data_IF_195616939331
#
_entry.id   IF_195616939331
#
_cell.length_a   1.000
_cell.length_b   1.000
_cell.length_c   1.000
_cell.angle_alpha   90.00
_cell.angle_beta   90.00
_cell.angle_gamma   90.00
#
_symmetry.space_group_name_H-M   'P 1'
#
loop_
_entity.id
_entity.type
_entity.pdbx_description
1 polymer ?
#
# COMPACT_ATOMS: atom_id res chain seq x y z
N UNK A 1 -31.20 -21.55 -49.01
CA UNK A 1 -31.23 -20.55 -48.89
C UNK A 1 -30.04 -19.85 -49.13
N UNK A 2 -30.41 -18.32 -50.25
CA UNK A 2 -28.78 -17.62 -50.55
C UNK A 2 -28.47 -16.95 -49.29
N UNK A 3 -27.28 -16.75 -49.45
CA UNK A 3 -26.32 -16.01 -48.73
C UNK A 3 -27.10 -14.28 -47.95
N UNK A 4 -27.40 -13.53 -46.99
CA UNK A 4 -28.05 -12.79 -47.11
C UNK A 4 -27.50 -11.57 -47.64
N UNK A 5 -27.81 -11.02 -48.23
CA UNK A 5 -27.04 -9.82 -49.13
C UNK A 5 -28.42 -8.39 -48.54
N UNK A 6 -28.33 -7.65 -49.43
CA UNK A 6 -28.92 -6.32 -49.36
C UNK A 6 -30.22 -6.53 -50.36
N UNK A 7 -29.94 -7.34 -51.49
CA UNK A 7 -31.18 -7.62 -52.32
C UNK A 7 -32.18 -8.68 -51.56
N UNK A 8 -31.89 -9.62 -50.97
CA UNK A 8 -32.60 -9.93 -50.28
C UNK A 8 -33.56 -9.76 -48.98
N UNK A 9 -33.12 -9.05 -48.13
CA UNK A 9 -33.24 -8.25 -47.32
C UNK A 9 -34.27 -7.33 -47.79
N UNK A 10 -34.11 -6.45 -48.90
CA UNK A 10 -35.09 -6.15 -49.68
C UNK A 10 -36.65 -6.22 -49.65
N UNK A 11 -36.43 -7.63 -49.80
CA UNK A 11 -37.36 -8.63 -50.34
C UNK A 11 -38.01 -9.21 -49.27
N UNK A 12 -37.80 -8.90 -47.71
CA UNK A 12 -38.55 -9.36 -46.83
C UNK A 12 -39.71 -8.64 -46.34
N UNK A 13 -40.63 -9.38 -45.80
CA UNK A 13 -41.94 -8.76 -45.83
C UNK A 13 -41.94 -9.39 -44.36
N UNK A 14 -43.12 -7.83 -43.27
CA UNK A 14 -43.30 -8.70 -42.28
C UNK A 14 -44.25 -9.87 -41.76
N UNK A 15 -44.45 -10.68 -40.92
CA UNK A 15 -45.66 -11.28 -41.03
C UNK A 15 -45.88 -11.71 -39.46
N UNK A 16 -47.28 -12.29 -39.41
CA UNK A 16 -47.69 -12.52 -38.25
C UNK A 16 -46.95 -12.77 -36.93
N UNK A 17 -45.86 -13.58 -37.11
CA UNK A 17 -45.06 -13.86 -36.33
C UNK A 17 -44.08 -13.71 -36.36
N UNK A 18 -42.64 -13.55 -35.31
CA UNK A 18 -41.57 -13.48 -36.29
C UNK A 18 -40.89 -14.59 -36.83
N UNK A 19 -40.00 -14.67 -37.90
CA UNK A 19 -39.33 -15.54 -38.71
C UNK A 19 -37.92 -15.51 -38.97
N UNK A 20 -36.85 -16.53 -39.33
CA UNK A 20 -35.44 -16.18 -39.13
C UNK A 20 -35.45 -16.37 -40.70
N UNK A 21 -34.50 -15.61 -41.66
CA UNK A 21 -34.05 -15.77 -42.28
C UNK A 21 -32.32 -16.55 -42.36
N UNK A 22 -32.07 -17.87 -42.62
CA UNK A 22 -30.54 -18.32 -42.61
C UNK A 22 -29.70 -17.86 -43.43
N UNK A 23 -28.53 -17.66 -43.28
CA UNK A 23 -27.03 -17.51 -43.92
C UNK A 23 -26.63 -18.84 -44.50
N UNK A 24 -26.47 -18.88 -45.64
CA UNK A 24 -25.58 -20.18 -46.37
C UNK A 24 -23.86 -19.96 -46.03
N UNK A 25 -23.25 -19.16 -45.44
CA UNK A 25 -21.78 -18.78 -45.63
C UNK A 25 -21.32 -19.43 -43.97
N UNK A 26 -22.68 -18.91 -43.34
CA UNK A 26 -22.32 -18.94 -41.51
C UNK A 26 -22.90 -19.26 -41.11
N UNK A 27 -22.61 -21.06 -40.12
CA UNK A 27 -23.90 -22.07 -39.82
C UNK A 27 -24.40 -20.91 -39.02
N UNK A 28 -25.72 -20.95 -38.25
CA UNK A 28 -26.20 -20.33 -37.53
C UNK A 28 -26.47 -19.00 -37.57
N UNK A 29 -25.90 -18.03 -38.62
CA UNK A 29 -25.68 -16.72 -38.81
C UNK A 29 -27.45 -16.81 -39.22
N UNK A 30 -28.01 -15.44 -38.75
CA UNK A 30 -29.30 -15.29 -39.42
C UNK A 30 -29.85 -14.15 -39.12
N UNK A 31 -30.92 -13.71 -40.31
CA UNK A 31 -31.51 -12.44 -39.99
C UNK A 31 -32.80 -12.72 -39.21
N UNK A 32 -33.28 -12.41 -38.24
CA UNK A 32 -34.28 -12.09 -37.97
C UNK A 32 -35.52 -10.81 -38.08
N UNK A 33 -36.72 -10.90 -38.56
CA UNK A 33 -37.46 -10.28 -39.21
C UNK A 33 -38.97 -10.21 -38.35
N UNK A 34 -38.82 -9.06 -37.63
CA UNK A 34 -40.39 -8.83 -36.78
C UNK A 34 -41.24 -8.49 -37.62
N UNK A 35 -42.28 -8.84 -36.67
CA UNK A 35 -43.95 -8.78 -37.22
C UNK A 35 -44.04 -7.16 -37.59
N UNK A 36 -43.36 -5.79 -36.27
CA UNK A 36 -43.22 -4.70 -36.86
C UNK A 36 -42.63 -4.61 -37.93
N UNK A 37 -41.88 -5.21 -38.80
CA UNK A 37 -41.21 -4.58 -39.58
C UNK A 37 -39.61 -4.51 -39.41
N UNK A 38 -39.48 -4.77 -37.81
CA UNK A 38 -37.82 -4.55 -37.43
C UNK A 38 -37.37 -5.74 -37.60
N UNK A 39 -35.94 -5.88 -38.10
CA UNK A 39 -35.11 -6.80 -38.66
C UNK A 39 -33.52 -6.68 -37.25
N UNK A 40 -33.10 -7.99 -36.91
CA UNK A 40 -32.25 -7.99 -36.15
C UNK A 40 -31.29 -8.71 -36.62
N UNK A 41 -29.47 -8.81 -36.69
CA UNK A 41 -28.74 -9.93 -37.07
C UNK A 41 -28.72 -10.77 -35.71
N UNK A 42 -28.89 -12.18 -35.83
CA UNK A 42 -28.65 -12.83 -34.85
C UNK A 42 -27.71 -14.39 -35.32
N UNK A 43 -26.84 -14.55 -33.79
CA UNK A 43 -26.29 -15.73 -34.18
C UNK A 43 -26.70 -17.17 -33.27
N UNK A 44 -27.28 -18.17 -33.64
CA UNK A 44 -27.40 -19.30 -33.01
C UNK A 44 -26.40 -20.45 -32.89
N UNK A 45 -25.89 -20.76 -31.52
CA UNK A 45 -24.87 -21.47 -31.17
C UNK A 45 -25.57 -22.73 -29.87
N UNK A 46 -24.14 -23.53 -29.59
CA UNK A 46 -24.71 -24.64 -28.97
C UNK A 46 -23.58 -24.13 -27.48
N UNK A 47 -23.78 -23.98 -26.25
CA UNK A 47 -23.00 -23.32 -25.09
C UNK A 47 -23.60 -24.24 -23.99
N UNK A 48 -22.42 -25.01 -23.36
CA UNK A 48 -22.94 -25.45 -22.19
C UNK A 48 -24.52 -26.40 -22.36
N UNK A 49 -24.52 -27.37 -23.17
CA UNK A 49 -25.74 -28.53 -23.56
C UNK A 49 -27.04 -27.54 -23.79
N UNK A 50 -26.88 -26.03 -23.82
CA UNK A 50 -27.84 -25.64 -24.42
C UNK A 50 -27.88 -24.54 -25.80
N UNK A 51 -28.88 -24.58 -26.59
CA UNK A 51 -29.14 -23.54 -27.46
C UNK A 51 -29.50 -22.50 -27.20
N UNK A 52 -28.82 -21.42 -27.82
CA UNK A 52 -28.76 -20.17 -27.78
C UNK A 52 -28.53 -19.26 -28.52
N UNK A 53 -29.84 -17.93 -28.56
CA UNK A 53 -29.57 -17.11 -29.60
C UNK A 53 -29.10 -15.60 -29.07
N UNK A 54 -27.89 -15.47 -29.65
CA UNK A 54 -27.20 -14.06 -29.47
C UNK A 54 -27.55 -13.19 -30.41
N UNK A 55 -28.44 -12.14 -29.98
CA UNK A 55 -28.71 -10.60 -31.07
C UNK A 55 -27.13 -9.46 -31.02
N UNK A 56 -26.84 -9.56 -32.58
CA UNK A 56 -25.55 -8.96 -32.85
C UNK A 56 -26.08 -7.46 -32.85
N UNK A 57 -27.19 -6.84 -33.79
CA UNK A 57 -27.51 -5.67 -33.29
C UNK A 57 -28.48 -5.72 -34.40
N UNK A 58 -29.26 -4.94 -34.75
CA UNK A 58 -30.25 -3.86 -35.96
C UNK A 58 -29.79 -3.96 -36.79
N UNK A 59 -30.85 -3.98 -38.21
CA UNK A 59 -30.55 -3.84 -39.40
C UNK A 59 -30.60 -2.27 -39.63
N UNK A 60 -29.08 -1.87 -40.28
CA UNK A 60 -29.61 -0.27 -40.31
C UNK A 60 -28.20 0.44 -39.65
N UNK A 61 -27.77 0.41 -38.51
CA UNK A 61 -26.35 0.00 -37.78
C UNK A 61 -25.80 -0.78 -38.02
N UNK A 62 -26.37 -1.93 -38.34
CA UNK A 62 -25.34 -3.08 -38.82
C UNK A 62 -25.94 -3.33 -40.42
N UNK A 63 -25.17 -3.53 -41.14
CA UNK A 63 -25.36 -4.29 -42.29
C UNK A 63 -24.52 -5.53 -42.57
N UNK A 64 -25.32 -6.49 -43.54
CA UNK A 64 -25.53 -7.91 -43.47
C UNK A 64 -24.13 -8.58 -43.20
N UNK A 65 -23.08 -7.74 -43.86
CA UNK A 65 -21.29 -8.32 -43.82
C UNK A 65 -20.63 -7.65 -42.55
N UNK A 66 -20.98 -6.78 -41.93
CA UNK A 66 -20.69 -6.41 -40.93
C UNK A 66 -20.99 -7.29 -39.61
N UNK A 67 -22.53 -7.86 -40.01
CA UNK A 67 -22.92 -8.28 -39.01
C UNK A 67 -22.30 -9.91 -38.87
N UNK A 68 -21.81 -10.66 -39.67
CA UNK A 68 -21.10 -12.17 -40.50
C UNK A 68 -20.57 -12.36 -40.08
N UNK A 69 -19.35 -10.77 -40.21
CA UNK A 69 -18.01 -10.57 -39.77
C UNK A 69 -17.95 -11.12 -38.06
N UNK A 70 -19.02 -10.51 -37.52
CA UNK A 70 -19.08 -10.33 -35.65
C UNK A 70 -19.85 -11.75 -35.76
N UNK A 71 -20.50 -12.52 -36.59
CA UNK A 71 -20.88 -14.01 -35.96
C UNK A 71 -19.89 -14.60 -36.10
N UNK A 72 -18.71 -14.77 -37.15
CA UNK A 72 -17.49 -15.44 -37.21
C UNK A 72 -16.72 -14.82 -35.64
N UNK A 73 -16.67 -13.86 -35.30
CA UNK A 73 -15.90 -13.80 -34.18
C UNK A 73 -16.52 -14.82 -33.04
N UNK A 74 -17.78 -14.34 -32.70
CA UNK A 74 -18.92 -14.47 -31.16
C UNK A 74 -18.70 -16.48 -31.73
N UNK A 75 -18.92 -16.85 -32.81
CA UNK A 75 -18.85 -18.19 -32.76
C UNK A 75 -17.58 -19.32 -32.48
N UNK A 76 -16.10 -18.37 -32.76
CA UNK A 76 -14.91 -18.62 -32.69
C UNK A 76 -14.81 -18.56 -30.86
N UNK A 77 -15.27 -17.59 -30.29
CA UNK A 77 -15.53 -17.51 -28.79
C UNK A 77 -16.28 -18.53 -28.18
N UNK A 78 -16.97 -19.23 -29.04
CA UNK A 78 -18.02 -20.03 -28.40
C UNK A 78 -17.42 -21.59 -28.83
N UNK A 79 -16.13 -21.56 -29.66
CA UNK A 79 -15.71 -22.69 -30.23
C UNK A 79 -14.88 -22.97 -29.45
N UNK A 80 -14.23 -21.77 -28.46
CA UNK A 80 -13.03 -21.30 -27.65
C UNK A 80 -13.65 -21.98 -25.76
N UNK A 81 -14.94 -22.69 -25.69
CA UNK A 81 -15.76 -22.98 -24.26
C UNK A 81 -16.19 -21.44 -23.75
N UNK A 82 -15.90 -20.23 -24.58
CA UNK A 82 -17.28 -18.54 -23.89
C UNK A 82 -18.66 -18.95 -24.50
N UNK A 83 -19.36 -18.85 -23.05
CA UNK A 83 -20.96 -18.20 -23.73
C UNK A 83 -21.57 -17.22 -23.44
N UNK A 84 -21.06 -16.34 -24.67
CA UNK A 84 -21.02 -14.63 -24.84
C UNK A 84 -22.55 -14.46 -24.50
N UNK A 85 -23.52 -14.72 -23.90
CA UNK A 85 -24.71 -14.90 -23.84
C UNK A 85 -25.32 -14.46 -22.45
N UNK A 86 -24.04 -15.82 -21.71
CA UNK A 86 -23.45 -15.28 -20.29
C UNK A 86 -22.96 -14.49 -19.61
N UNK A 87 -21.74 -14.54 -20.37
CA UNK A 87 -20.96 -13.01 -20.42
C UNK A 87 -21.86 -11.79 -20.32
N UNK A 88 -22.48 -11.59 -20.98
CA UNK A 88 -23.58 -10.30 -21.77
C UNK A 88 -24.42 -10.25 -20.75
N UNK A 89 -24.72 -11.55 -19.45
CA UNK A 89 -26.19 -11.07 -18.81
C UNK A 89 -24.66 -10.84 -17.25
N UNK A 90 -23.98 -11.31 -17.07
CA UNK A 90 -22.75 -11.12 -16.08
C UNK A 90 -22.22 -9.80 -15.77
N UNK A 91 -22.27 -9.07 -17.20
CA UNK A 91 -21.70 -7.86 -17.02
C UNK A 91 -22.74 -7.22 -16.69
N UNK A 92 -24.45 -7.25 -16.57
CA UNK A 92 -25.88 -6.53 -16.56
C UNK A 92 -25.55 -7.01 -14.92
N UNK A 93 -25.51 -7.72 -14.92
CA UNK A 93 -25.89 -8.28 -12.81
C UNK A 93 -24.74 -7.87 -12.18
N UNK A 94 -23.38 -7.80 -12.85
CA UNK A 94 -22.21 -7.16 -12.16
C UNK A 94 -22.81 -5.86 -11.44
N UNK A 95 -22.14 -5.78 -10.30
CA UNK A 95 -22.01 -4.94 -9.05
C UNK A 95 -21.32 -3.71 -10.01
N UNK A 96 -21.42 -2.62 -9.37
CA UNK A 96 -20.96 -0.99 -9.88
C UNK A 96 -19.17 -1.54 -8.75
N UNK A 97 -18.54 -0.30 -9.01
CA UNK A 97 -17.18 -0.52 -8.33
C UNK A 97 -17.92 -0.19 -7.02
N UNK A 98 -18.37 0.63 -7.11
CA UNK A 98 -18.74 1.21 -5.66
C UNK A 98 -19.48 0.81 -5.11
N UNK A 99 -20.93 0.09 -5.71
CA UNK A 99 -21.39 -1.35 -5.21
C UNK A 99 -21.10 -2.36 -4.17
N UNK A 100 -19.80 -2.81 -5.07
CA UNK A 100 -18.63 -3.91 -4.16
C UNK A 100 -17.73 -3.33 -3.23
N UNK A 101 -17.19 -1.90 -3.59
CA UNK A 101 -16.36 -0.89 -2.39
C UNK A 101 -17.23 -1.35 -1.03
N UNK A 102 -18.72 -1.18 -0.76
CA UNK A 102 -19.22 -1.62 0.58
C UNK A 102 -19.67 -3.07 1.45
N UNK A 103 -19.41 -3.90 0.10
CA UNK A 103 -19.37 -5.27 0.02
C UNK A 103 -17.65 -5.66 0.37
N UNK A 104 -16.56 -5.36 -0.14
CA UNK A 104 -15.16 -5.18 0.23
C UNK A 104 -15.32 -4.81 1.71
N UNK A 105 -15.26 -3.40 1.89
CA UNK A 105 -14.96 -3.09 3.11
C UNK A 105 -15.65 -3.77 4.33
N UNK A 106 -17.16 -4.24 4.31
CA UNK A 106 -17.96 -5.16 5.46
C UNK A 106 -17.24 -6.24 5.24
N UNK A 107 -16.88 -7.26 4.26
CA UNK A 107 -16.87 -8.54 4.77
C UNK A 107 -14.95 -8.48 4.56
N UNK A 108 -14.28 -7.47 4.26
CA UNK A 108 -12.39 -8.17 4.27
C UNK A 108 -12.01 -6.80 5.13
N UNK A 109 -12.37 -5.51 5.23
CA UNK A 109 -11.92 -4.51 5.72
C UNK A 109 -11.67 -4.46 7.38
N UNK A 110 -13.22 -4.58 7.48
CA UNK A 110 -13.69 -4.49 8.82
C UNK A 110 -13.45 -5.95 9.50
N UNK A 111 -12.82 -6.65 8.91
CA UNK A 111 -13.09 -8.14 9.81
C UNK A 111 -11.73 -8.39 9.83
N UNK A 112 -10.61 -8.22 9.18
CA UNK A 112 -9.52 -8.56 8.84
C UNK A 112 -8.11 -7.17 9.36
N UNK A 113 -8.53 -6.08 8.72
CA UNK A 113 -7.76 -5.32 9.18
C UNK A 113 -7.95 -4.43 10.16
N UNK A 114 -6.63 -4.23 10.93
CA UNK A 114 -6.35 -3.19 12.28
C UNK A 114 -7.13 -1.71 11.71
N UNK A 115 -7.71 -1.02 12.57
CA UNK A 115 -8.40 0.30 12.86
C UNK A 115 -7.72 1.12 11.81
N UNK A 116 -6.60 1.42 11.88
CA UNK A 116 -5.91 2.37 11.23
C UNK A 116 -5.63 2.24 10.05
N UNK A 117 -5.39 0.66 9.64
CA UNK A 117 -5.63 0.15 8.07
C UNK A 117 -6.80 0.30 7.65
N UNK A 118 -8.55 0.36 8.07
CA UNK A 118 -9.29 0.41 7.77
C UNK A 118 -9.46 1.82 7.74
N UNK A 119 -8.91 2.85 8.52
CA UNK A 119 -9.63 4.25 8.00
C UNK A 119 -8.26 4.79 6.52
N UNK A 120 -7.11 3.81 6.48
CA UNK A 120 -6.37 4.34 5.05
C UNK A 120 -7.16 3.52 3.50
N UNK A 121 -7.42 2.66 3.96
CA UNK A 121 -8.47 1.28 2.80
C UNK A 121 -9.74 2.69 2.62
N UNK A 122 -10.35 3.00 3.93
CA UNK A 122 -11.91 3.57 3.69
C UNK A 122 -11.67 5.30 2.85
N UNK A 123 -10.30 5.47 3.51
CA UNK A 123 -9.81 6.62 2.63
C UNK A 123 -9.32 6.20 1.08
N UNK A 124 -8.94 5.53 0.89
CA UNK A 124 -8.62 5.36 -0.75
C UNK A 124 -9.85 4.87 -1.87
N UNK A 125 -10.65 4.84 -0.78
CA UNK A 125 -11.84 3.67 -1.64
C UNK A 125 -12.27 5.32 -1.66
N UNK A 126 -13.08 6.38 -1.05
CA UNK A 126 -13.73 7.38 -0.54
C UNK A 126 -13.00 8.61 -1.99
N UNK A 127 -11.83 8.55 -1.43
CA UNK A 127 -11.10 10.03 -2.33
C UNK A 127 -10.96 9.80 -3.76
N UNK A 128 -10.81 8.30 -3.57
CA UNK A 128 -9.86 7.80 -5.18
C UNK A 128 -10.74 7.26 -6.06
N UNK A 129 -11.36 5.55 -5.23
CA UNK A 129 -11.70 4.72 -6.46
C UNK A 129 -12.73 5.42 -6.55
N UNK A 130 -13.99 5.36 -5.59
CA UNK A 130 -15.18 5.43 -6.45
C UNK A 130 -15.49 7.04 -6.85
N UNK A 131 -14.72 8.25 -6.53
CA UNK A 131 -14.69 8.93 -7.49
C UNK A 131 -14.80 9.06 -8.69
N UNK A 132 -13.75 8.18 -9.38
CA UNK A 132 -12.86 8.42 -10.67
C UNK A 132 -13.57 6.96 -11.11
N UNK A 133 -13.85 5.58 -10.73
CA UNK A 133 -14.40 4.68 -11.36
C UNK A 133 -15.29 3.41 -10.68
N UNK A 134 -16.15 4.64 -9.41
CA UNK A 134 -17.27 3.89 -9.01
C UNK A 134 -18.47 3.72 -9.40
N UNK A 135 -18.55 4.15 -10.82
CA UNK A 135 -19.93 3.92 -11.38
C UNK A 135 -19.70 2.85 -12.42
N UNK A 136 -18.49 2.87 -12.38
CA UNK A 136 -18.13 1.38 -13.98
C UNK A 136 -19.10 0.05 -13.14
N UNK A 137 -18.92 -0.94 -14.21
CA UNK A 137 -19.52 -2.24 -13.06
C UNK A 137 -17.92 -2.86 -12.89
N UNK A 138 -18.42 -3.73 -12.43
CA UNK A 138 -17.12 -4.73 -11.88
C UNK A 138 -16.31 -5.72 -13.23
N UNK A 139 -17.21 -6.37 -14.09
CA UNK A 139 -16.91 -6.69 -15.31
C UNK A 139 -16.23 -5.79 -16.15
N UNK A 140 -16.83 -4.58 -16.45
CA UNK A 140 -16.37 -3.73 -17.42
C UNK A 140 -15.04 -3.14 -17.57
N UNK A 141 -14.49 -3.01 -16.05
CA UNK A 141 -12.65 -2.72 -15.62
C UNK A 141 -12.00 -3.31 -16.19
N UNK A 142 -11.18 -2.51 -17.25
CA UNK A 142 -10.37 -3.01 -17.98
C UNK A 142 -9.16 -2.71 -17.37
N UNK A 143 -7.66 -3.26 -17.96
CA UNK A 143 -6.81 -3.15 -17.15
C UNK A 143 -6.26 -1.46 -18.11
N UNK A 144 -6.69 -0.52 -19.16
CA UNK A 144 -6.40 0.24 -19.87
C UNK A 144 -7.27 1.22 -18.90
N UNK A 145 -8.53 0.88 -18.33
CA UNK A 145 -8.96 1.73 -17.03
C UNK A 145 -8.29 2.11 -16.04
N UNK A 146 -7.68 1.26 -15.56
CA UNK A 146 -6.64 1.43 -14.10
C UNK A 146 -5.43 2.22 -14.52
N UNK A 147 -5.10 1.69 -15.98
CA UNK A 147 -3.56 2.57 -15.97
C UNK A 147 -4.15 4.18 -16.14
N UNK A 148 -4.92 4.53 -16.41
CA UNK A 148 -5.68 5.53 -16.84
C UNK A 148 -6.15 6.23 -15.22
N UNK A 149 -6.51 5.54 -14.52
CA UNK A 149 -7.06 5.53 -13.33
C UNK A 149 -5.62 6.29 -12.18
N UNK A 150 -4.90 4.96 -12.61
CA UNK A 150 -3.67 5.83 -11.41
C UNK A 150 -1.96 6.62 -12.17
N UNK A 151 -2.52 6.85 -13.68
CA UNK A 151 -2.16 7.69 -14.37
C UNK A 151 -2.75 9.22 -13.54
N UNK A 152 -3.93 9.71 -13.32
CA UNK A 152 -4.60 10.63 -12.97
C UNK A 152 -4.13 10.94 -11.39
N UNK A 153 -3.29 10.47 -10.55
CA UNK A 153 -2.54 10.60 -9.36
C UNK A 153 -1.55 10.73 -9.03
N UNK A 154 -0.63 10.89 -10.93
CA UNK A 154 0.64 11.28 -10.87
C UNK A 154 1.62 11.98 -9.99
N UNK A 155 0.55 13.39 -9.91
CA UNK A 155 1.42 14.15 -8.95
C UNK A 155 1.77 13.90 -7.19
N UNK A 156 0.82 12.65 -7.04
CA UNK A 156 1.00 12.02 -5.47
C UNK A 156 1.57 10.59 -5.65
N UNK A 157 2.96 10.13 -6.18
CA UNK A 157 2.75 9.07 -6.76
C UNK A 157 2.53 8.16 -5.11
N UNK A 158 2.93 8.56 -3.91
CA UNK A 158 2.83 7.61 -2.95
C UNK A 158 1.64 7.09 -2.64
N UNK A 159 0.56 8.23 -2.82
CA UNK A 159 -1.05 8.27 -2.58
C UNK A 159 -1.51 6.78 -3.63
N UNK A 160 -0.85 7.29 -4.98
CA UNK A 160 -1.28 6.79 -6.06
C UNK A 160 -1.18 5.44 -6.19
N UNK A 161 0.18 5.04 -5.56
CA UNK A 161 0.66 3.38 -5.51
C UNK A 161 -0.18 2.73 -4.24
N UNK A 162 -0.52 3.36 -2.76
CA UNK A 162 -1.08 2.93 -2.06
C UNK A 162 -2.55 2.87 -2.51
N UNK A 163 -3.18 3.40 -3.30
CA UNK A 163 -4.76 3.56 -3.67
C UNK A 163 -4.86 2.58 -4.81
N UNK A 164 -3.35 2.15 -5.63
CA UNK A 164 -3.58 1.21 -6.50
C UNK A 164 -3.36 -0.29 -5.85
N UNK A 165 -2.62 -0.66 -4.47
CA UNK A 165 -2.67 -1.65 -3.54
C UNK A 165 -3.59 -1.84 -3.38
N UNK A 166 -4.93 -0.87 -2.61
CA UNK A 166 -6.39 -1.52 -2.18
C UNK A 166 -6.75 -2.00 -3.81
N UNK A 167 -6.91 -1.10 -4.39
CA UNK A 167 -7.77 -1.42 -5.94
C UNK A 167 -7.17 -2.79 -6.16
N UNK A 168 -6.35 -3.46 -6.42
CA UNK A 168 -5.53 -4.38 -6.51
C UNK A 168 -6.14 -5.67 -5.93
N UNK A 169 -6.04 -5.68 -4.20
CA UNK A 169 -6.67 -6.08 -3.49
C UNK A 169 -8.55 -6.79 -3.60
N UNK A 170 -9.30 -5.63 -4.00
CA UNK A 170 -10.43 -5.23 -4.12
C UNK A 170 -10.88 -6.18 -5.30
N UNK A 171 -9.73 -6.02 -6.34
CA UNK A 171 -10.29 -6.81 -7.14
C UNK A 171 -9.94 -8.48 -7.16
N UNK A 172 -8.59 -8.58 -7.16
CA UNK A 172 -8.78 -10.16 -6.23
C UNK A 172 -9.30 -11.02 -5.22
N UNK A 173 -10.03 -9.76 -4.29
CA UNK A 173 -11.63 -10.50 -3.53
C UNK A 173 -12.93 -10.63 -4.95
N UNK A 174 -13.03 -9.83 -5.47
CA UNK A 174 -14.02 -9.70 -6.66
C UNK A 174 -13.80 -11.13 -7.28
N UNK A 175 -13.03 -11.70 -7.74
CA UNK A 175 -12.54 -12.74 -8.59
C UNK A 175 -12.61 -13.89 -7.23
N UNK A 176 -12.18 -13.85 -6.01
CA UNK A 176 -12.14 -14.91 -5.37
C UNK A 176 -13.46 -15.29 -4.34
N UNK A 177 -14.04 -14.04 -4.93
CA UNK A 177 -15.92 -14.33 -4.37
C UNK A 177 -16.99 -14.08 -5.71
N UNK A 178 -16.33 -14.75 -6.79
CA UNK A 178 -17.45 -14.92 -8.11
C UNK A 178 -17.50 -13.46 -8.40
N UNK A 179 -17.22 -12.71 -8.37
CA UNK A 179 -18.09 -11.18 -8.26
C UNK A 179 -17.10 -10.66 -9.90
N UNK A 180 -16.24 -11.23 -10.57
CA UNK A 180 -15.76 -11.14 -11.32
C UNK A 180 -15.40 -12.43 -11.88
N UNK A 181 -15.85 -12.66 -13.34
CA UNK A 181 -16.02 -14.82 -13.79
C UNK A 181 -14.41 -14.55 -14.75
N UNK A 182 -13.99 -13.75 -15.51
CA UNK A 182 -12.90 -13.83 -16.33
C UNK A 182 -11.74 -14.05 -15.75
N UNK A 183 -11.41 -13.89 -14.31
CA UNK A 183 -10.46 -14.60 -13.45
C UNK A 183 -9.14 -13.43 -13.44
N UNK A 184 -9.33 -12.51 -14.30
CA UNK A 184 -8.58 -11.66 -14.52
C UNK A 184 -8.38 -10.15 -13.85
N UNK A 185 -6.82 -9.79 -12.54
CA UNK A 185 -7.33 -8.86 -12.17
C UNK A 185 -6.33 -7.37 -13.13
N UNK A 186 -7.29 -6.41 -13.31
CA UNK A 186 -6.96 -5.18 -13.58
C UNK A 186 -5.92 -4.78 -13.62
N UNK A 187 -5.78 -4.55 -12.38
CA UNK A 187 -4.33 -3.87 -11.99
C UNK A 187 -3.10 -4.86 -12.12
N UNK A 188 -3.41 -5.79 -12.50
CA UNK A 188 -2.06 -6.62 -12.70
C UNK A 188 -1.37 -6.48 -13.60
N UNK A 189 -0.30 -5.48 -13.20
CA UNK A 189 1.21 -5.45 -14.52
C UNK A 189 1.32 -3.61 -14.59
N UNK A 190 0.28 -3.31 -13.90
CA UNK A 190 0.27 -1.47 -13.70
C UNK A 190 1.59 -1.04 -12.96
N UNK A 191 2.66 -0.37 -13.71
CA UNK A 191 3.96 0.02 -12.97
C UNK A 191 3.49 1.19 -12.02
N UNK A 192 3.99 0.65 -11.09
CA UNK A 192 4.35 1.63 -9.83
C UNK A 192 4.97 3.16 -9.20
N UNK A 193 4.96 4.20 -9.69
CA UNK A 193 5.81 5.22 -9.35
C UNK A 193 6.69 5.24 -8.27
N UNK A 194 8.00 5.36 -8.93
CA UNK A 194 9.09 5.66 -8.18
C UNK A 194 8.91 6.33 -6.86
N UNK A 195 9.00 5.59 -5.69
CA UNK A 195 8.70 6.43 -4.40
C UNK A 195 10.44 6.75 -4.19
N UNK A 196 10.54 8.32 -3.97
CA UNK A 196 11.82 9.01 -3.25
C UNK A 196 11.92 8.46 -1.93
N UNK A 197 12.50 7.70 -1.73
CA UNK A 197 12.94 7.66 0.45
C UNK A 197 13.66 8.74 0.77
N UNK A 198 13.33 9.37 1.69
CA UNK A 198 14.07 10.22 1.99
C UNK A 198 14.58 9.67 3.68
N UNK A 199 15.69 10.21 3.57
CA UNK A 199 16.76 10.05 4.52
C UNK A 199 17.14 10.72 5.21
N UNK A 200 16.61 10.90 6.38
CA UNK A 200 17.30 12.35 7.56
C UNK A 200 17.15 11.74 9.00
N UNK A 201 18.51 12.28 9.30
CA UNK A 201 19.07 11.80 10.78
C UNK A 201 19.37 13.04 11.18
N UNK A 202 19.92 13.46 12.70
CA UNK A 202 20.26 14.53 13.00
C UNK A 202 21.78 14.37 13.35
N UNK A 203 22.57 15.78 12.81
CA UNK A 203 23.89 15.57 13.31
C UNK A 203 24.05 16.07 14.46
N UNK A 204 25.44 15.93 14.88
CA UNK A 204 25.61 16.77 16.09
C UNK A 204 25.36 17.60 16.60
N UNK A 205 25.58 18.92 16.14
CA UNK A 205 25.01 20.34 16.15
C UNK A 205 23.52 20.51 15.73
N UNK A 206 23.02 19.75 15.44
CA UNK A 206 21.51 19.84 15.23
C UNK A 206 20.99 18.97 16.66
N UNK A 207 21.44 18.01 17.22
CA UNK A 207 21.10 17.73 18.35
C UNK A 207 21.12 18.71 19.99
N UNK A 208 22.38 19.38 19.01
CA UNK A 208 22.48 20.15 20.29
C UNK A 208 21.52 21.61 20.23
N UNK A 209 20.80 22.43 18.71
CA UNK A 209 19.95 23.19 18.23
C UNK A 209 18.85 22.32 19.09
N UNK A 210 18.23 21.34 18.97
CA UNK A 210 16.88 20.28 18.78
C UNK A 210 17.06 20.22 20.88
N UNK A 211 17.67 19.63 21.50
CA UNK A 211 17.94 20.01 22.92
C UNK A 211 17.64 21.32 23.55
N UNK A 212 18.27 22.43 22.91
CA UNK A 212 17.80 23.50 23.67
C UNK A 212 16.68 23.82 23.16
N UNK A 213 15.81 23.82 21.75
CA UNK A 213 14.37 24.20 21.68
C UNK A 213 13.47 23.59 22.43
N UNK A 214 14.03 22.35 22.91
CA UNK A 214 13.14 21.00 23.86
C UNK A 214 13.28 21.81 25.35
N UNK A 215 14.67 22.36 25.64
CA UNK A 215 14.21 23.10 27.09
C UNK A 215 13.82 24.24 26.80
N UNK A 216 14.03 25.22 26.02
CA UNK A 216 12.29 25.95 26.02
C UNK A 216 11.45 26.18 26.14
N UNK A 217 10.67 24.68 25.66
CA UNK A 217 10.07 24.71 25.35
C UNK A 217 9.07 24.16 26.41
N UNK A 218 10.26 22.95 27.64
CA UNK A 218 9.54 22.53 28.32
C UNK A 218 8.83 22.93 29.35
N UNK A 219 8.69 24.46 29.75
CA UNK A 219 7.83 24.99 30.26
C UNK A 219 6.15 25.44 30.22
N UNK A 220 5.96 25.22 28.34
CA UNK A 220 4.55 25.35 28.09
C UNK A 220 4.58 23.98 27.47
N UNK A 221 5.06 23.45 27.40
CA UNK A 221 4.65 21.92 26.44
C UNK A 221 5.50 20.62 27.33
N UNK A 222 5.17 20.31 28.50
CA UNK A 222 6.14 19.20 29.75
C UNK A 222 6.01 17.93 28.30
N UNK A 223 4.95 17.10 28.58
CA UNK A 223 4.03 16.18 28.01
C UNK A 223 4.58 15.76 26.52
N UNK A 224 4.77 16.91 25.35
CA UNK A 224 5.43 16.90 24.08
C UNK A 224 6.80 16.75 24.46
N UNK A 225 7.42 17.34 25.02
CA UNK A 225 9.04 17.40 25.18
C UNK A 225 9.63 16.18 26.15
N UNK A 226 9.14 15.71 26.86
CA UNK A 226 9.06 14.41 27.46
C UNK A 226 9.15 13.18 25.99
N UNK A 227 8.36 13.44 25.87
CA UNK A 227 7.50 12.42 24.32
C UNK A 227 8.62 12.12 23.42
N UNK A 228 9.33 13.27 22.81
CA UNK A 228 10.56 13.90 22.21
C UNK A 228 11.50 13.50 22.70
N UNK A 229 12.42 13.67 23.88
CA UNK A 229 13.49 13.02 24.30
C UNK A 229 13.11 11.35 24.58
N UNK A 230 12.09 11.20 25.02
CA UNK A 230 11.98 9.49 25.26
C UNK A 230 11.97 9.00 23.76
N UNK A 231 11.58 9.30 22.80
CA UNK A 231 12.00 9.11 21.32
C UNK A 231 13.28 8.97 20.40
N UNK A 232 14.09 10.08 21.20
CA UNK A 232 15.61 9.85 20.97
C UNK A 232 16.21 8.84 21.86
N UNK A 233 16.39 9.19 22.87
CA UNK A 233 16.97 8.13 23.43
C UNK A 233 16.64 6.82 23.59
N UNK A 234 15.24 6.28 22.89
CA UNK A 234 15.51 5.08 22.86
C UNK A 234 14.84 4.09 21.59
N UNK A 235 15.26 5.58 20.83
CA UNK A 235 15.05 5.00 19.33
C UNK A 235 13.12 4.16 19.24
N UNK A 236 12.19 4.09 20.33
CA UNK A 236 11.18 4.04 20.08
C UNK A 236 10.25 4.53 18.62
N UNK A 237 9.35 3.96 18.64
CA UNK A 237 8.37 4.42 17.52
C UNK A 237 6.85 5.39 18.26
N UNK A 238 6.58 6.60 17.27
CA UNK A 238 5.67 7.67 18.04
C UNK A 238 4.83 7.07 18.80
N UNK A 239 3.99 5.78 18.07
CA UNK A 239 2.80 5.33 18.58
C UNK A 239 3.36 4.63 20.13
N UNK A 240 4.67 4.16 20.20
CA UNK A 240 5.07 3.49 21.55
C UNK A 240 4.57 4.11 22.54
N UNK A 241 5.64 5.23 22.35
CA UNK A 241 6.17 6.56 23.46
C UNK A 241 4.41 7.03 23.61
N UNK A 242 3.60 7.48 22.60
CA UNK A 242 2.43 7.87 22.71
C UNK A 242 1.43 6.88 23.31
N UNK A 243 1.41 5.90 23.74
CA UNK A 243 0.88 4.93 24.28
C UNK A 243 1.48 4.71 25.54
N UNK A 244 2.82 5.25 25.49
CA UNK A 244 3.07 4.07 26.79
C UNK A 244 2.60 3.90 28.32
N UNK A 245 2.15 2.92 28.83
CA UNK A 245 1.58 3.42 30.50
C UNK A 245 2.76 2.63 31.15
N UNK A 246 2.50 3.13 32.42
CA UNK A 246 3.35 2.58 33.98
C UNK A 246 3.46 1.47 33.97
N UNK A 247 2.84 0.85 33.84
CA UNK A 247 2.55 -0.49 33.83
C UNK A 247 3.44 -1.56 33.17
N UNK A 248 4.18 -1.01 31.79
CA UNK A 248 4.88 -1.51 31.08
C UNK A 248 6.89 -0.65 31.59
N UNK A 249 6.62 0.10 32.11
CA UNK A 249 8.09 0.62 32.93
C UNK A 249 8.59 -0.07 34.02
N UNK A 250 9.62 -0.52 33.38
CA UNK A 250 10.34 -1.17 34.87
C UNK A 250 11.65 -0.30 35.17
N UNK A 251 11.83 -0.01 35.54
CA UNK A 251 12.95 1.09 35.67
C UNK A 251 14.16 0.51 36.90
N UNK A 252 13.98 -0.47 37.79
CA UNK A 252 15.12 -0.99 38.36
C UNK A 252 15.47 -1.82 37.68
N UNK A 253 14.95 -2.61 36.62
CA UNK A 253 15.50 -3.59 35.30
C UNK A 253 16.12 -2.42 34.06
N UNK A 254 15.95 -1.59 34.20
CA UNK A 254 16.29 -0.33 32.98
C UNK A 254 15.49 -0.71 31.27
N UNK A 255 14.59 -1.39 31.62
CA UNK A 255 13.42 -2.09 30.38
C UNK A 255 12.00 -1.72 30.43
N UNK A 256 11.93 -1.06 28.68
CA UNK A 256 10.22 -0.94 29.15
C UNK A 256 10.04 -2.30 28.10
N UNK A 257 8.85 -3.05 28.64
CA UNK A 257 8.23 -4.08 28.10
C UNK A 257 6.75 -4.06 26.79
N UNK A 258 6.74 -3.48 26.17
CA UNK A 258 5.70 -3.12 25.31
C UNK A 258 4.65 -4.86 24.62
N UNK A 259 3.83 -4.68 25.23
CA UNK A 259 2.62 -5.94 25.00
C UNK A 259 2.33 -5.96 22.96
N UNK A 260 1.85 -4.65 23.04
CA UNK A 260 1.70 -4.27 21.42
C UNK A 260 2.36 -3.62 20.96
N UNK A 261 2.98 -3.71 19.88
CA UNK A 261 3.70 -2.83 18.61
C UNK A 261 3.06 -3.10 17.47
N UNK A 262 3.93 -2.69 16.15
CA UNK A 262 3.23 -2.70 15.10
C UNK A 262 3.56 -4.17 14.43
N UNK A 263 4.89 -4.79 15.39
CA UNK A 263 5.63 -6.26 14.85
C UNK A 263 5.38 -7.39 16.14
N UNK A 264 4.89 -6.79 16.77
CA UNK A 264 4.37 -7.60 17.98
C UNK A 264 5.27 -7.14 19.77
N UNK A 265 4.94 -7.78 20.26
CA UNK A 265 5.43 -7.50 21.70
C UNK A 265 7.07 -7.38 21.25
N UNK A 266 7.67 -6.59 22.20
CA UNK A 266 8.75 -6.65 22.29
C UNK A 266 9.77 -5.77 23.54
N UNK A 267 11.12 -6.24 23.92
CA UNK A 267 11.35 -5.41 25.18
C UNK A 267 11.97 -4.28 24.66
N UNK A 268 12.37 -2.96 25.20
CA UNK A 268 13.10 -1.89 25.02
C UNK A 268 14.29 -1.57 26.44
N UNK A 269 15.59 -2.11 25.96
CA UNK A 269 16.70 -1.50 26.78
C UNK A 269 16.66 -0.48 27.21
N UNK A 270 16.96 0.14 28.35
CA UNK A 270 16.67 2.32 28.41
C UNK A 270 18.40 2.56 29.00
N UNK A 271 19.04 3.43 28.54
CA UNK A 271 19.97 4.37 29.44
C UNK A 271 19.41 4.74 30.34
N UNK A 272 20.65 5.37 30.86
CA UNK A 272 20.59 5.84 32.50
C UNK A 272 20.05 7.35 32.28
N UNK A 273 20.27 8.19 31.08
CA UNK A 273 19.09 9.27 30.61
C UNK A 273 17.61 9.05 30.44
N UNK A 274 17.50 8.26 29.88
CA UNK A 274 15.86 7.55 29.64
C UNK A 274 15.23 7.52 30.80
N UNK A 275 16.11 6.65 32.03
CA UNK A 275 15.44 6.24 33.25
C UNK A 275 15.17 7.68 34.40
N UNK A 276 16.39 8.54 34.06
CA UNK A 276 16.29 9.47 34.92
C UNK A 276 14.75 10.84 34.81
N UNK A 277 14.99 10.80 33.18
CA UNK A 277 13.71 11.30 32.54
C UNK A 277 12.29 10.76 32.88
N UNK A 278 12.32 9.63 32.94
CA UNK A 278 11.27 8.79 32.83
C UNK A 278 10.82 8.68 34.40
N UNK A 279 11.64 9.07 35.22
CA UNK A 279 11.98 9.31 37.17
C UNK A 279 11.37 10.77 37.02
N UNK A 280 11.46 11.72 36.38
CA UNK A 280 11.24 13.08 36.68
C UNK A 280 9.51 13.30 36.01
N UNK A 281 9.34 12.40 35.61
CA UNK A 281 7.71 12.52 34.75
C UNK A 281 6.44 12.44 35.78
N UNK A 282 5.52 12.54 36.58
CA UNK A 282 5.15 12.86 37.66
C UNK A 282 3.97 12.10 37.40
N UNK A 283 3.27 10.59 37.82
CA UNK A 283 2.68 9.65 37.82
C UNK A 283 1.27 10.38 38.20
N UNK A 284 0.23 11.07 37.39
CA UNK A 284 -1.18 11.16 37.62
C UNK A 284 -1.87 10.22 37.92
N UNK A 285 -2.64 10.34 39.53
CA UNK A 285 -3.65 9.29 40.19
C UNK A 285 -4.89 9.07 38.86
N UNK A 286 -5.25 8.09 38.49
CA UNK A 286 -6.34 7.73 37.76
C UNK A 286 -5.59 7.79 36.22
N UNK A 287 -4.48 8.29 35.94
CA UNK A 287 -4.00 8.33 34.20
C UNK A 287 -3.09 7.09 34.16
N UNK A 288 -2.95 6.15 33.20
CA UNK A 288 -2.00 4.99 33.29
C UNK A 288 -1.03 5.11 32.53
N UNK A 289 -0.77 6.55 31.55
CA UNK A 289 -0.11 6.93 30.67
C UNK A 289 0.89 7.42 31.17
N UNK A 290 2.35 7.27 30.24
CA UNK A 290 3.46 8.27 30.79
C UNK A 290 3.31 9.30 29.99
N UNK A 291 2.77 9.61 28.92
CA UNK A 291 2.70 11.09 28.61
C UNK A 291 1.22 11.45 28.37
N UNK A 292 0.53 12.14 29.29
CA UNK A 292 -0.60 12.04 29.55
C UNK A 292 -0.99 13.15 28.26
N UNK A 293 -2.37 13.53 28.63
CA UNK A 293 -3.23 14.70 27.79
C UNK A 293 -3.98 15.42 28.24
N UNK A 294 -4.76 16.36 27.72
CA UNK A 294 -5.74 16.97 28.55
C UNK A 294 -6.60 16.50 28.65
N UNK A 295 -7.12 16.06 27.98
CA UNK A 295 -8.22 14.97 29.12
C UNK A 295 -8.30 13.76 29.82
N UNK A 296 -9.24 13.77 30.34
CA UNK A 296 -8.86 12.69 32.33
C UNK A 296 -8.60 11.33 31.69
N UNK A 297 -7.73 10.68 32.16
CA UNK A 297 -7.36 9.40 32.00
C UNK A 297 -6.69 9.27 30.61
N UNK A 298 -6.47 9.88 29.89
CA UNK A 298 -6.15 10.26 28.17
C UNK A 298 -4.44 10.40 28.13
N UNK A 299 -3.93 9.98 26.70
CA UNK A 299 -3.01 10.57 26.42
C UNK A 299 -2.87 11.74 25.65
N UNK A 300 -1.50 12.22 25.48
CA UNK A 300 -1.56 13.18 24.37
C UNK A 300 -1.16 12.71 23.20
N UNK A 301 -2.35 13.09 21.74
CA UNK A 301 -2.76 12.30 20.59
C UNK A 301 -2.21 13.12 19.93
N UNK A 302 -2.06 14.07 19.81
CA UNK A 302 -1.46 15.02 18.83
C UNK A 302 -0.12 15.37 19.54
N UNK A 303 1.14 15.27 18.61
CA UNK A 303 2.53 15.48 18.79
C UNK A 303 3.20 16.42 17.68
N UNK A 304 2.16 16.24 16.32
CA UNK A 304 2.65 16.48 15.49
C UNK A 304 2.25 18.53 14.97
N UNK A 305 1.90 19.40 16.36
CA UNK A 305 1.57 20.78 16.36
C UNK A 305 2.70 21.18 17.12
N UNK A 306 3.02 20.33 18.17
CA UNK A 306 3.89 21.02 18.80
C UNK A 306 5.68 20.56 18.58
N UNK A 307 5.29 19.29 17.49
CA UNK A 307 6.79 19.18 16.98
C UNK A 307 7.29 20.24 15.91
N UNK A 308 5.88 20.86 15.24
CA UNK A 308 6.59 21.71 13.65
C UNK A 308 6.69 23.26 14.75
N UNK A 309 6.28 23.68 16.53
CA UNK A 309 6.79 24.63 16.74
C UNK A 309 8.34 24.24 17.15
N UNK A 310 8.48 23.38 17.72
CA UNK A 310 10.11 22.95 18.46
C UNK A 310 11.09 22.76 17.09
N UNK A 311 10.55 22.40 16.06
CA UNK A 311 11.76 22.26 15.06
C UNK A 311 11.93 23.18 14.37
N UNK A 312 10.68 24.24 14.48
CA UNK A 312 11.31 25.60 13.35
C UNK A 312 11.62 26.11 14.34
N UNK A 313 11.97 26.51 15.58
CA UNK A 313 12.77 26.98 16.47
C UNK A 313 14.29 26.40 16.49
N UNK A 314 14.31 25.09 16.65
CA UNK A 314 15.44 24.42 16.13
C UNK A 314 16.71 24.56 14.69
N UNK A 315 15.73 25.49 13.76
CA UNK A 315 16.09 25.48 12.48
C UNK A 315 16.21 24.33 11.89
N UNK A 316 14.86 23.01 12.06
CA UNK A 316 14.79 22.10 11.64
C UNK A 316 13.39 21.54 10.73
N UNK A 317 13.57 22.55 9.59
CA UNK A 317 11.74 22.36 9.51
C UNK A 317 11.57 20.95 8.32
N UNK A 318 13.06 20.54 8.14
CA UNK A 318 12.82 19.75 6.79
C UNK A 318 12.82 18.22 7.81
N UNK A 319 12.83 17.88 9.44
CA UNK A 319 12.96 16.68 10.45
C UNK A 319 11.48 16.19 10.82
N UNK A 320 11.62 15.67 10.84
CA UNK A 320 9.90 14.43 10.97
C UNK A 320 9.98 13.88 12.17
N UNK A 321 9.11 13.60 13.12
CA UNK A 321 9.50 13.16 14.29
C UNK A 321 10.06 11.52 14.56
N UNK A 322 9.88 11.00 13.44
CA UNK A 322 10.22 9.93 12.62
C UNK A 322 11.56 9.43 12.36
N UNK A 323 12.29 10.86 12.20
CA UNK A 323 13.64 10.85 11.79
C UNK A 323 14.55 10.99 13.35
N UNK A 324 13.32 11.05 14.19
CA UNK A 324 14.36 10.97 15.70
C UNK A 324 14.67 9.92 15.99
N UNK A 325 13.79 8.99 15.52
CA UNK A 325 14.26 7.19 15.28
C UNK A 325 15.35 6.89 14.54
N UNK A 326 15.19 7.60 13.22
CA UNK A 326 16.39 7.07 12.47
C UNK A 326 17.44 8.01 12.95
N UNK A 327 17.63 8.84 13.70
CA UNK A 327 18.99 9.60 14.57
C UNK A 327 19.22 8.40 15.21
N UNK A 328 18.78 8.06 16.70
CA UNK A 328 18.77 6.58 17.44
C UNK A 328 19.74 6.08 16.73
N UNK A 329 19.40 5.51 15.16
CA UNK A 329 19.65 4.80 15.09
C UNK A 329 21.43 4.53 14.25
N UNK A 330 21.33 6.17 13.60
CA UNK A 330 22.53 7.00 13.01
C UNK A 330 23.86 6.63 14.16
N UNK A 331 22.89 6.95 15.43
CA UNK A 331 24.11 7.80 16.27
C UNK A 331 24.83 6.28 16.98
N UNK A 332 23.87 5.21 17.06
CA UNK A 332 23.94 3.79 17.16
C UNK A 332 25.11 3.22 16.44
N UNK A 333 25.06 3.42 14.81
CA UNK A 333 25.83 3.06 13.96
C UNK A 333 27.55 3.78 13.56
N UNK A 334 27.48 5.01 14.53
CA UNK A 334 28.44 5.67 14.90
C UNK A 334 29.45 5.44 16.08
N UNK A 335 28.82 4.80 16.99
CA UNK A 335 28.91 3.99 17.93
C UNK A 335 29.69 2.96 17.78
N UNK A 336 29.82 2.43 16.43
CA UNK A 336 30.49 1.21 15.91
C UNK A 336 29.70 -0.25 15.88
N UNK A 337 28.11 0.37 16.27
CA UNK A 337 27.49 -1.18 16.60
C UNK A 337 26.69 -1.62 14.93
N UNK A 338 26.63 -2.79 15.02
CA UNK A 338 26.46 -3.56 13.83
C UNK A 338 24.95 -3.46 13.22
N UNK A 339 24.55 -3.67 11.94
CA UNK A 339 23.26 -3.92 11.77
C UNK A 339 22.29 -4.92 12.37
N UNK A 340 22.69 -5.93 13.04
CA UNK A 340 22.08 -6.77 13.33
C UNK A 340 21.46 -6.43 15.09
N UNK A 341 22.41 -5.94 15.37
CA UNK A 341 22.17 -5.50 16.65
C UNK A 341 21.16 -3.86 16.44
N UNK A 342 21.63 -3.14 15.45
CA UNK A 342 20.93 -1.69 15.39
C UNK A 342 19.60 -2.11 15.50
N UNK A 343 18.84 -3.67 14.40
CA UNK A 343 17.83 -4.43 14.11
C UNK A 343 16.92 -4.34 15.44
N UNK A 344 17.48 -5.13 16.50
CA UNK A 344 17.35 -5.48 17.64
C UNK A 344 16.54 -4.36 18.55
N UNK A 345 17.86 -3.32 18.44
CA UNK A 345 17.41 -2.04 19.56
C UNK A 345 16.24 -1.29 19.01
N UNK A 346 16.28 -1.37 17.41
CA UNK A 346 14.84 -0.88 16.60
C UNK A 346 13.71 -1.70 16.84
N UNK A 347 13.54 -3.15 17.12
CA UNK A 347 12.30 -4.15 17.16
C UNK A 347 12.08 -4.18 15.14
N UNK A 348 13.16 -4.49 14.52
CA UNK A 348 12.91 -4.75 13.04
C UNK A 348 12.43 -6.13 13.01
N UNK A 349 11.87 -6.87 12.40
CA UNK A 349 11.53 -8.42 11.85
C UNK A 349 12.06 -8.61 11.31
N UNK A 350 12.65 -7.62 10.03
CA UNK A 350 13.36 -7.91 8.78
C UNK A 350 14.63 -7.04 8.56
N UNK A 351 15.88 -7.07 8.37
CA UNK A 351 16.95 -7.22 8.38
C UNK A 351 16.86 -6.27 7.20
N UNK A 352 15.95 -6.31 6.06
CA UNK A 352 16.28 -5.24 4.88
C UNK A 352 15.45 -3.95 5.40
N UNK A 353 15.06 -3.95 6.38
CA UNK A 353 14.72 -2.23 7.21
C UNK A 353 15.25 -2.25 8.03
N UNK A 354 16.36 -2.41 8.18
CA UNK A 354 17.62 -2.29 9.01
C UNK A 354 18.97 -1.80 7.90
N UNK A 355 19.28 -2.39 6.48
CA UNK A 355 19.89 -2.01 5.40
C UNK A 355 19.94 -0.60 5.06
N UNK A 356 18.73 0.14 4.94
CA UNK A 356 18.92 1.51 5.35
C UNK A 356 20.25 2.10 5.71
N UNK A 357 20.76 1.46 6.76
CA UNK A 357 21.37 2.21 7.39
C UNK A 357 23.09 1.77 6.96
N UNK A 358 23.38 0.55 6.47
CA UNK A 358 24.74 0.38 5.83
C UNK A 358 25.20 0.84 5.15
N UNK A 359 25.09 2.12 4.28
CA UNK A 359 25.48 3.19 3.45
C UNK A 359 26.42 4.07 4.25
N UNK A 360 25.90 4.34 5.56
CA UNK A 360 26.99 5.01 6.40
C UNK A 360 27.71 5.01 7.38
N UNK A 361 27.91 2.98 6.84
CA UNK A 361 29.20 3.02 7.26
C UNK A 361 30.80 3.19 6.60
N UNK A 362 30.63 4.02 5.68
CA UNK A 362 31.62 4.27 5.13
C UNK A 362 33.22 4.80 5.99
N UNK A 363 32.58 6.01 6.86
CA UNK A 363 33.35 6.50 7.75
C UNK A 363 33.90 5.47 9.08
N UNK A 364 32.92 4.54 9.64
CA UNK A 364 33.04 3.51 10.69
C UNK A 364 34.60 2.77 10.05
N UNK A 365 33.98 2.23 8.63
CA UNK A 365 34.69 1.28 8.47
C UNK A 365 36.49 2.49 7.74
N UNK A 366 36.25 3.03 7.77
CA UNK A 366 37.61 3.60 7.30
C UNK A 366 38.48 3.98 8.46
N UNK A 367 37.76 4.04 9.76
CA UNK A 367 38.29 4.40 11.10
C UNK A 367 38.95 3.12 11.52
N UNK A 368 37.80 1.77 11.32
CA UNK A 368 38.35 0.44 11.29
C UNK A 368 39.47 -0.17 10.88
N UNK A 369 39.60 0.44 9.83
CA UNK A 369 41.08 0.33 8.56
C UNK A 369 41.79 0.41 9.34
N UNK A 370 42.01 1.75 9.55
CA UNK A 370 43.11 2.76 10.47
C UNK A 370 43.68 1.79 11.10
N UNK A 371 42.87 1.26 12.32
CA UNK A 371 42.99 1.03 13.89
C UNK A 371 43.55 -0.42 13.47
N UNK A 372 42.89 -1.23 12.68
CA UNK A 372 43.49 -2.55 12.07
C UNK A 372 45.27 -2.44 11.70
N UNK A 373 45.47 -1.42 10.44
CA UNK A 373 46.95 -0.88 10.28
C UNK A 373 47.75 -0.80 10.86
N UNK A 374 47.26 0.47 12.48
CA UNK A 374 48.03 1.01 12.99
C UNK A 374 48.59 -0.47 14.06
N UNK A 375 47.44 -1.21 14.56
CA UNK A 375 47.53 -2.68 14.88
C UNK A 375 48.63 -3.08 14.12
N UNK A 376 48.42 -4.02 13.31
CA UNK A 376 49.45 -4.86 12.49
C UNK A 376 51.03 -4.43 12.40
N UNK A 377 50.85 -2.86 11.96
CA UNK A 377 52.32 -1.86 11.87
C UNK A 377 53.07 -1.79 13.10
N UNK A 378 52.46 -1.71 14.30
CA UNK A 378 52.75 -1.66 15.64
C UNK A 378 53.51 -3.12 15.94
N UNK A 379 52.90 -4.20 15.45
CA UNK A 379 53.20 -5.89 15.77
C UNK A 379 54.32 -6.00 15.08
N UNK A 380 53.91 -5.38 13.83
CA UNK A 380 55.41 -6.13 13.01
C UNK A 380 56.63 -4.86 13.01
N UNK A 381 57.06 -3.65 13.22
CA UNK A 381 58.02 -3.28 13.97
C UNK A 381 58.14 -3.96 15.53
N UNK A 382 57.45 -4.03 16.37
CA UNK A 382 57.80 -4.65 17.63
C UNK A 382 58.95 -5.92 17.78
N UNK A 383 58.71 -6.51 16.13
CA UNK A 383 59.32 -8.02 15.84
C UNK A 383 60.66 -7.78 15.56
N UNK A 384 60.80 -6.75 15.06
CA UNK A 384 62.05 -6.27 13.92
C UNK A 384 63.21 -5.52 15.22
N UNK A 385 62.39 -5.19 16.50
CA UNK A 385 63.14 -4.56 17.45
C UNK A 385 64.00 -5.87 18.38
N UNK A 386 63.73 -6.86 18.42
CA UNK A 386 63.87 -7.65 19.31
C UNK A 386 64.90 -8.55 18.44
N UNK A 387 64.97 -8.45 16.89
CA UNK A 387 65.90 -9.04 16.22
C UNK A 387 67.84 -8.03 16.28
N UNK A 388 67.74 -7.30 16.79
CA UNK A 388 68.82 -6.48 16.52
C UNK A 388 69.71 -6.35 17.96
N UNK A 389 69.15 -6.79 19.26
CA UNK A 389 70.09 -6.55 20.27
C UNK A 389 70.57 -8.52 20.90
N UNK A 390 70.61 -8.79 19.70
CA UNK A 390 71.65 -10.33 19.78
C UNK A 390 72.88 -10.77 18.82
N UNK A 391 73.48 -9.80 18.97
CA UNK A 391 74.86 -9.53 18.69
C UNK A 391 75.52 -8.69 19.24
N UNK A 392 75.86 -8.89 20.43
CA UNK A 392 77.48 -8.44 21.36
C UNK A 392 77.99 -9.52 21.97
#
# INVERSE_FOLDING_TARGET
MPRISKRIIATLQPAEKDYIVWDDQVAGFALRVWPSGRMSYVVHYRANGRFRRYTIGHHGPWTADKARDEAIKILARVKDGNDPNTERGEERTSPTVSQFCKIFVERHVKTHLKSTTQAEYQRAIDLFITKKIGSRKMAAVTHSDVVTFHHTYRNIPYQANRTLGVLSKMFSLAILWGVRTDNVNPCRGVKRYKEQKRERYLAAEEHQRLGKALDDARSTMPEAVNAFQLLLLTGCRLREIQRLKWEYVFLDEGVIRLPDSKNGARTVQLGESAVGLLKSIPMIAGNPYVITGRKDGGHLTDLEKPWRRIRKEAGLDDVRIHDLRHSFASDALELGEDLIMIGKLLGHRDLKSTARYAHLKKEPIQRAVKGIDLKISAALAASNVTSTTAVD
#
